data_IF_770286170766
#
_entry.id   IF_770286170766
#
_cell.length_a   1.000
_cell.length_b   1.000
_cell.length_c   1.000
_cell.angle_alpha   90.00
_cell.angle_beta   90.00
_cell.angle_gamma   90.00
#
_symmetry.space_group_name_H-M   'P 1'
#
loop_
_entity.id
_entity.type
_entity.pdbx_description
1 polymer ?
#
# COMPACT_ATOMS: atom_id res chain seq x y z
N UNK A 1 -18.76 -13.27 28.95
CA UNK A 1 -18.03 -12.38 28.89
C UNK A 1 -17.99 -11.28 27.76
N UNK A 2 -17.55 -9.92 28.65
CA UNK A 2 -17.67 -8.68 27.81
C UNK A 2 -16.90 -8.56 26.85
N UNK A 3 -17.35 -8.14 25.51
CA UNK A 3 -16.65 -7.75 24.55
C UNK A 3 -15.17 -7.23 25.10
N UNK A 4 -14.32 -7.07 24.89
CA UNK A 4 -12.96 -6.11 25.17
C UNK A 4 -13.36 -5.21 23.59
N UNK A 5 -13.38 -4.22 23.91
CA UNK A 5 -12.97 -3.32 22.45
C UNK A 5 -11.89 -3.62 21.81
N UNK A 6 -11.85 -3.91 20.96
CA UNK A 6 -10.54 -4.04 20.17
C UNK A 6 -10.12 -2.77 19.97
N UNK A 7 -8.68 -2.68 20.51
CA UNK A 7 -7.99 -1.27 20.27
C UNK A 7 -7.97 -1.05 19.17
N UNK A 8 -8.52 0.02 18.63
CA UNK A 8 -8.42 1.03 16.88
C UNK A 8 -6.62 1.20 17.01
N UNK A 9 -5.61 0.78 16.01
CA UNK A 9 -4.44 0.98 15.68
C UNK A 9 -4.57 1.77 14.29
N UNK A 10 -3.43 2.93 14.47
CA UNK A 10 -2.83 3.67 13.57
C UNK A 10 -1.35 3.38 13.29
N UNK A 11 -1.20 3.67 12.24
CA UNK A 11 0.47 3.55 11.76
C UNK A 11 0.85 5.08 10.86
N UNK A 12 1.73 5.21 10.65
CA UNK A 12 2.94 6.35 10.20
C UNK A 12 2.50 5.81 8.80
N UNK A 13 1.76 6.48 7.78
CA UNK A 13 1.50 6.31 5.96
C UNK A 13 2.94 6.43 5.62
N UNK A 14 3.58 4.65 5.46
CA UNK A 14 4.66 4.40 4.12
C UNK A 14 4.17 3.96 3.02
N UNK A 15 5.72 3.80 2.45
CA UNK A 15 5.25 3.01 1.08
C UNK A 15 5.09 2.04 1.58
N UNK A 16 5.53 1.09 2.50
CA UNK A 16 5.02 -0.29 2.56
C UNK A 16 3.85 -0.30 3.55
N UNK A 17 3.05 0.26 3.85
CA UNK A 17 2.00 0.56 4.16
C UNK A 17 1.17 0.64 3.01
N UNK A 18 1.04 1.47 2.17
CA UNK A 18 0.37 1.79 0.85
C UNK A 18 -0.08 0.64 -0.14
N UNK A 19 1.20 0.57 -0.35
CA UNK A 19 1.86 -1.36 -1.14
C UNK A 19 1.15 -2.49 -0.20
N UNK A 20 0.68 -2.22 1.04
CA UNK A 20 0.02 -3.50 1.42
C UNK A 20 -1.36 -3.46 1.28
N UNK A 21 -1.57 -1.94 1.34
CA UNK A 21 -3.46 -1.82 1.09
C UNK A 21 -3.75 -2.16 -0.11
N UNK A 22 -2.91 -1.42 -1.62
CA UNK A 22 -2.85 -1.69 -2.78
C UNK A 22 -2.89 -3.45 -2.94
N UNK A 23 -2.68 -4.24 -2.19
CA UNK A 23 -2.25 -5.56 -2.90
C UNK A 23 -3.52 -6.15 -1.96
N UNK A 24 -4.82 -5.41 -0.86
CA UNK A 24 -5.34 -6.11 -0.43
C UNK A 24 -4.17 -7.42 0.94
N UNK A 25 -3.13 -7.06 1.32
CA UNK A 25 -2.62 -7.50 2.61
C UNK A 25 -3.24 -7.23 3.77
N UNK A 26 -3.32 -8.30 4.70
CA UNK A 26 -3.66 -7.62 6.01
C UNK A 26 -2.25 -7.04 6.74
N UNK A 27 -2.50 -5.92 7.17
CA UNK A 27 -1.31 -4.84 7.74
C UNK A 27 -1.78 -5.21 9.23
N UNK A 28 -0.75 -4.92 10.15
CA UNK A 28 -0.48 -5.65 11.80
C UNK A 28 0.14 -4.47 12.17
N UNK A 29 0.35 -3.98 13.13
CA UNK A 29 1.23 -3.22 14.10
C UNK A 29 2.16 -4.89 14.98
N UNK A 30 3.30 -4.24 13.80
CA UNK A 30 4.24 -5.26 14.03
C UNK A 30 5.19 -4.98 15.35
N UNK A 31 5.08 -3.92 16.20
CA UNK A 31 5.99 -3.46 17.18
C UNK A 31 4.94 -4.40 18.68
N UNK A 32 3.34 -4.23 18.63
CA UNK A 32 2.79 -4.79 19.50
C UNK A 32 2.41 -6.33 19.30
N UNK A 33 2.10 -7.18 18.20
CA UNK A 33 1.52 -8.22 17.68
C UNK A 33 2.76 -9.22 17.65
N UNK A 34 4.12 -8.85 17.48
CA UNK A 34 5.02 -9.87 17.98
C UNK A 34 5.68 -9.73 19.00
N UNK A 35 5.75 -8.55 19.98
CA UNK A 35 6.32 -8.80 21.15
C UNK A 35 5.02 -9.39 22.18
N UNK A 36 3.76 -9.26 21.90
CA UNK A 36 3.20 -9.91 23.25
C UNK A 36 2.74 -11.50 22.63
N UNK A 37 3.15 -11.93 21.18
CA UNK A 37 3.41 -13.05 20.73
C UNK A 37 4.77 -14.48 21.48
N UNK A 38 5.83 -13.37 21.38
CA UNK A 38 7.09 -13.74 22.13
C UNK A 38 6.79 -13.75 23.22
N UNK A 39 6.48 -12.73 24.34
CA UNK A 39 6.40 -12.71 25.91
C UNK A 39 5.05 -13.53 26.08
N UNK A 40 4.18 -14.36 25.20
CA UNK A 40 3.57 -15.36 25.62
C UNK A 40 4.01 -16.76 25.08
N UNK A 41 5.33 -17.29 24.33
CA UNK A 41 5.88 -18.30 23.72
C UNK A 41 4.98 -18.87 22.34
N UNK A 42 3.64 -17.95 22.09
CA UNK A 42 3.02 -18.71 21.05
C UNK A 42 2.49 -17.46 20.52
N UNK A 43 2.17 -18.14 18.53
CA UNK A 43 1.62 -16.98 17.96
C UNK A 43 0.36 -16.68 18.24
N UNK A 44 0.01 -15.45 18.78
CA UNK A 44 -1.54 -15.16 19.08
C UNK A 44 -2.38 -14.67 17.91
N UNK A 45 -3.11 -14.40 17.88
CA UNK A 45 -4.43 -14.11 16.74
C UNK A 45 -3.86 -12.79 16.16
N UNK A 46 -4.24 -12.70 15.33
CA UNK A 46 -3.88 -11.04 14.49
C UNK A 46 -4.89 -10.02 14.53
N UNK A 47 -6.27 -10.81 14.41
CA UNK A 47 -7.51 -9.53 14.71
C UNK A 47 -6.72 -8.38 15.48
N UNK A 48 -6.40 -8.27 17.11
CA UNK A 48 -6.31 -7.70 18.05
C UNK A 48 -5.14 -6.48 17.40
N UNK A 49 -4.51 -6.92 16.57
CA UNK A 49 -3.20 -5.79 15.78
C UNK A 49 -3.53 -5.47 14.49
N UNK A 50 -4.66 -5.91 13.95
CA UNK A 50 -5.07 -5.41 12.75
C UNK A 50 -4.98 -3.73 12.68
N UNK A 51 -4.15 -2.98 11.75
CA UNK A 51 -4.11 -1.52 11.88
C UNK A 51 -5.62 -1.47 11.13
N UNK A 52 -5.78 -0.31 11.66
CA UNK A 52 -7.16 0.63 11.16
C UNK A 52 -6.87 1.66 10.32
N UNK A 53 -5.82 2.16 10.33
CA UNK A 53 -5.81 3.60 9.41
C UNK A 53 -4.24 4.35 9.69
N UNK A 54 -4.12 5.86 9.11
CA UNK A 54 -2.89 6.12 9.28
C UNK A 54 -3.08 7.34 10.10
N UNK A 55 -1.72 7.66 10.32
CA UNK A 55 -1.64 9.19 11.22
C UNK A 55 -2.05 10.79 10.74
N UNK A 56 -2.11 10.53 9.05
CA UNK A 56 -2.36 11.33 8.26
C UNK A 56 -4.39 11.62 7.88
N UNK A 57 -4.80 10.68 7.76
CA UNK A 57 -6.54 10.06 7.32
C UNK A 57 -7.23 9.73 8.43
N UNK A 58 -6.63 9.24 9.33
CA UNK A 58 -7.56 8.25 10.61
C UNK A 58 -7.52 7.38 10.56
N UNK A 59 -9.05 6.96 11.15
CA UNK A 59 -9.36 5.41 11.15
C UNK A 59 -10.28 5.19 10.13
N UNK A 60 -9.71 4.70 8.77
CA UNK A 60 -10.62 4.84 7.10
C UNK A 60 -10.69 3.55 6.95
N UNK A 61 -10.81 2.24 8.08
CA UNK A 61 -10.55 0.86 8.19
C UNK A 61 -10.32 0.81 6.07
N UNK A 62 -9.12 1.35 5.78
CA UNK A 62 -8.25 1.23 4.32
C UNK A 62 -8.29 0.04 4.25
N UNK A 63 -7.49 -0.20 4.90
CA UNK A 63 -6.39 -1.94 4.94
C UNK A 63 -7.66 -3.24 5.17
N UNK A 64 -8.26 -2.91 6.25
CA UNK A 64 -9.91 -3.94 5.84
C UNK A 64 -10.42 -3.95 4.87
N UNK A 65 -10.64 -3.12 4.27
CA UNK A 65 -11.63 -2.49 2.66
C UNK A 65 -10.89 -3.55 1.41
N UNK A 66 -9.56 -2.75 1.61
CA UNK A 66 -8.46 -3.48 0.24
C UNK A 66 -8.14 -4.79 0.73
N UNK A 67 -8.47 -5.59 2.01
CA UNK A 67 -8.15 -7.08 2.16
C UNK A 67 -9.63 -7.64 1.86
N UNK A 68 -10.73 -7.33 2.00
CA UNK A 68 -12.28 -7.62 1.48
C UNK A 68 -12.32 -7.15 -0.14
N UNK A 69 -12.11 -6.04 0.03
CA UNK A 69 -11.72 -6.03 -2.00
C UNK A 69 -11.19 -7.19 -2.71
N UNK A 70 -10.02 -7.45 -2.66
CA UNK A 70 -9.07 -8.51 -3.37
C UNK A 70 -10.03 -9.56 -2.78
N UNK A 71 -10.03 -9.91 -1.75
CA UNK A 71 -10.80 -11.25 -1.56
C UNK A 71 -12.17 -11.59 -2.01
N UNK A 72 -12.08 -10.82 -2.33
CA UNK A 72 -13.78 -11.00 -3.63
C UNK A 72 -13.70 -10.77 -5.07
N UNK A 73 -12.63 -10.67 -5.50
CA UNK A 73 -11.75 -10.51 -6.80
C UNK A 73 -12.12 -9.07 -7.24
N UNK A 74 -12.21 -8.59 -6.49
CA UNK A 74 -12.39 -6.83 -6.65
C UNK A 74 -11.45 -6.16 -8.03
N UNK A 75 -11.53 -5.68 -9.01
CA UNK A 75 -10.53 -5.16 -9.74
C UNK A 75 -9.86 -4.22 -8.69
N UNK A 76 -8.59 -3.77 -8.65
CA UNK A 76 -7.29 -2.80 -8.80
C UNK A 76 -8.04 -1.56 -8.83
N UNK A 77 -7.62 -0.23 -7.48
CA UNK A 77 -8.37 0.82 -7.14
C UNK A 77 -8.39 1.65 -8.66
N UNK A 78 -6.92 1.96 -9.71
CA UNK A 78 -6.58 1.95 -10.53
C UNK A 78 -6.64 1.62 -11.80
N UNK A 79 -7.67 0.36 -11.75
CA UNK A 79 -8.34 0.14 -13.41
C UNK A 79 -8.81 0.82 -14.62
N UNK A 80 -8.09 0.85 -15.58
CA UNK A 80 -8.78 1.57 -16.35
C UNK A 80 -8.08 2.91 -16.66
N UNK A 81 -7.62 3.90 -15.30
CA UNK A 81 -6.93 4.68 -15.35
C UNK A 81 -5.08 5.13 -15.49
N UNK A 82 -5.40 6.40 -16.41
CA UNK A 82 -4.13 6.50 -17.33
C UNK A 82 -3.44 7.54 -15.87
N UNK A 83 -2.03 7.94 -15.37
CA UNK A 83 -1.38 8.77 -14.53
C UNK A 83 -0.37 9.31 -15.65
N UNK A 84 -0.22 10.84 -15.21
CA UNK A 84 1.27 11.70 -15.52
C UNK A 84 1.93 12.11 -14.54
N UNK A 85 3.03 11.44 -14.35
CA UNK A 85 3.51 11.85 -13.46
C UNK A 85 4.48 13.25 -13.52
N UNK A 86 3.62 14.66 -13.14
CA UNK A 86 4.06 15.99 -13.47
C UNK A 86 5.40 16.56 -12.55
N UNK A 87 6.06 17.67 -12.51
CA UNK A 87 7.36 17.97 -11.65
C UNK A 87 8.11 17.50 -10.81
N UNK A 88 9.08 18.10 -10.21
CA UNK A 88 10.08 17.47 -9.44
C UNK A 88 9.34 16.68 -8.23
N UNK A 89 9.81 15.01 -8.04
CA UNK A 89 9.87 14.63 -6.67
C UNK A 89 10.59 15.05 -5.69
N UNK A 90 10.81 15.59 -4.57
CA UNK A 90 12.03 16.20 -3.58
C UNK A 90 11.21 15.52 -2.23
N UNK A 91 12.34 14.83 -1.33
CA UNK A 91 11.74 14.63 -0.29
C UNK A 91 12.59 12.89 -0.33
N UNK A 92 12.14 12.08 0.56
CA UNK A 92 11.80 10.96 1.21
C UNK A 92 10.82 9.90 -0.36
N UNK A 93 9.71 10.32 -0.92
CA UNK A 93 9.06 9.51 -2.13
C UNK A 93 9.95 10.34 -3.30
N UNK A 94 10.28 9.48 -4.16
CA UNK A 94 10.62 9.55 -5.21
C UNK A 94 9.60 9.07 -6.13
N UNK A 95 9.64 9.73 -7.22
CA UNK A 95 9.07 9.30 -9.18
C UNK A 95 8.68 7.88 -9.29
N UNK A 96 9.76 7.38 -8.62
CA UNK A 96 9.66 5.51 -9.09
C UNK A 96 8.85 5.06 -7.85
N UNK A 97 8.59 5.67 -6.77
CA UNK A 97 7.73 5.05 -5.68
C UNK A 97 6.37 5.51 -6.08
N UNK A 98 6.28 6.55 -6.55
CA UNK A 98 4.98 7.14 -7.29
C UNK A 98 4.61 6.11 -8.65
N UNK A 99 5.43 5.57 -9.28
CA UNK A 99 5.07 5.25 -10.17
C UNK A 99 4.63 3.77 -9.74
N UNK A 100 5.55 3.08 -8.78
CA UNK A 100 5.28 2.01 -8.19
C UNK A 100 3.57 1.81 -7.63
N UNK A 101 3.15 2.83 -6.79
CA UNK A 101 1.74 2.49 -6.54
C UNK A 101 0.76 2.61 -7.52
N UNK A 102 1.25 3.72 -8.34
CA UNK A 102 -0.14 3.37 -9.98
C UNK A 102 -0.03 2.38 -10.77
N UNK A 103 0.87 1.61 -10.93
CA UNK A 103 1.03 0.10 -11.20
C UNK A 103 0.09 -0.92 -10.44
N UNK A 104 0.45 -0.64 -8.79
CA UNK A 104 0.18 -1.88 -8.27
C UNK A 104 -1.48 -1.91 -8.17
N UNK A 105 -2.06 -0.31 -8.26
CA UNK A 105 -3.31 0.05 -7.95
C UNK A 105 -3.60 -0.50 -10.20
N UNK A 106 -3.29 -0.67 -10.75
CA UNK A 106 -3.85 -1.39 -11.87
C UNK A 106 -3.56 0.28 -12.80
N UNK A 107 -2.56 1.33 -12.68
CA UNK A 107 -3.05 2.54 -13.65
C UNK A 107 -1.92 2.25 -14.47
N UNK A 108 -2.20 2.94 -15.52
CA UNK A 108 -1.48 3.16 -16.86
C UNK A 108 -0.38 4.12 -16.76
N UNK A 109 0.73 4.32 -16.55
CA UNK A 109 1.60 5.81 -16.47
C UNK A 109 2.17 5.96 -18.24
N UNK A 110 2.17 7.34 -18.24
CA UNK A 110 2.39 8.16 -19.52
C UNK A 110 3.24 9.15 -19.54
N UNK A 111 4.11 8.95 -20.23
CA UNK A 111 5.18 10.52 -20.42
C UNK A 111 4.61 11.77 -20.83
N UNK A 112 5.33 13.04 -20.64
CA UNK A 112 4.91 13.70 -21.30
C UNK A 112 4.48 14.41 -22.58
N UNK A 113 5.07 13.50 -23.38
CA UNK A 113 4.21 13.36 -25.08
C UNK A 113 2.72 12.86 -24.97
N UNK A 114 2.66 11.89 -23.87
CA UNK A 114 0.99 11.05 -24.06
C UNK A 114 1.43 9.54 -24.52
N UNK A 115 2.60 9.71 -24.50
CA UNK A 115 2.89 8.04 -24.73
C UNK A 115 2.89 7.13 -23.60
N UNK A 116 2.91 6.08 -23.94
CA UNK A 116 2.99 4.96 -22.78
C UNK A 116 4.19 4.81 -22.20
N UNK A 117 4.42 4.88 -20.35
CA UNK A 117 5.64 4.88 -20.37
C UNK A 117 6.14 3.11 -20.42
N UNK A 118 7.03 3.04 -20.77
CA UNK A 118 7.51 1.59 -20.66
C UNK A 118 7.45 1.09 -19.09
N UNK A 119 6.86 -0.07 -18.85
CA UNK A 119 6.45 -0.42 -17.60
C UNK A 119 8.16 -0.25 -16.85
N UNK A 120 8.20 0.46 -15.53
CA UNK A 120 9.66 0.99 -15.35
C UNK A 120 10.20 -0.45 -14.87
N UNK A 121 9.57 -1.22 -14.12
CA UNK A 121 9.47 -2.13 -12.80
C UNK A 121 9.07 -3.47 -13.02
N UNK A 122 8.58 -4.57 -13.78
CA UNK A 122 8.32 -5.67 -13.44
C UNK A 122 9.14 -5.64 -12.48
N UNK A 123 9.04 -5.66 -11.04
CA UNK A 123 9.60 -6.12 -9.94
C UNK A 123 9.74 -7.73 -9.99
N UNK A 124 10.89 -7.95 -10.99
CA UNK A 124 11.18 -9.68 -11.25
C UNK A 124 11.28 -9.85 -9.63
N UNK A 125 10.21 -10.69 -9.41
CA UNK A 125 10.04 -11.61 -7.92
C UNK A 125 11.17 -12.18 -7.62
N UNK A 126 12.18 -11.76 -7.17
CA UNK A 126 13.73 -12.47 -7.05
C UNK A 126 13.81 -13.57 -6.51
N UNK A 127 13.63 -14.79 -7.83
CA UNK A 127 14.80 -15.80 -7.84
C UNK A 127 14.56 -16.32 -6.24
N UNK A 128 14.10 -17.18 -5.60
CA UNK A 128 14.41 -18.69 -5.10
C UNK A 128 15.90 -19.46 -5.64
N UNK A 129 17.13 -19.03 -5.56
CA UNK A 129 17.89 -20.29 -6.70
C UNK A 129 17.51 -21.59 -5.45
N UNK A 130 17.63 -22.59 -6.85
CA UNK A 130 17.60 -23.44 -6.61
C UNK A 130 18.67 -23.94 -5.49
N UNK A 131 18.13 -24.75 -4.78
CA UNK A 131 18.78 -26.18 -4.21
C UNK A 131 17.56 -26.56 -3.83
N UNK A 132 17.43 -27.98 -4.48
CA UNK A 132 16.35 -29.39 -3.89
C UNK A 132 16.27 -29.31 -2.28
N UNK A 133 15.09 -29.25 -1.75
CA UNK A 133 14.74 -30.21 -1.03
C UNK A 133 13.17 -29.32 -0.61
N UNK A 134 12.47 -30.08 -0.49
CA UNK A 134 10.88 -30.04 0.01
C UNK A 134 9.96 -29.19 0.23
N UNK A 135 9.08 -28.44 -0.89
CA UNK A 135 8.16 -27.85 -0.51
C UNK A 135 7.33 -27.40 0.78
N UNK A 136 8.14 -26.77 1.58
CA UNK A 136 6.99 -26.55 3.06
C UNK A 136 5.95 -25.18 2.38
N UNK A 137 4.76 -24.71 2.53
CA UNK A 137 3.80 -23.89 2.19
C UNK A 137 4.54 -22.48 3.30
N UNK A 138 5.17 -21.68 2.62
CA UNK A 138 6.32 -20.23 3.64
C UNK A 138 4.73 -19.45 3.68
N UNK A 139 4.55 -18.98 4.67
CA UNK A 139 4.06 -17.72 5.06
C UNK A 139 5.28 -17.41 4.79
N UNK A 140 5.01 -15.81 4.42
CA UNK A 140 6.03 -15.23 3.28
C UNK A 140 6.12 -13.91 4.34
N UNK A 141 7.34 -13.94 4.95
CA UNK A 141 7.80 -13.02 5.86
C UNK A 141 8.74 -12.35 4.76
N UNK A 142 8.09 -10.84 4.69
CA UNK A 142 8.57 -9.66 4.03
C UNK A 142 9.56 -9.24 4.70
N UNK A 143 11.07 -10.00 4.89
CA UNK A 143 12.03 -9.13 4.93
C UNK A 143 12.79 -8.91 4.07
N UNK A 144 12.90 -7.68 3.45
CA UNK A 144 14.06 -6.83 2.45
C UNK A 144 14.07 -5.65 2.96
N UNK A 145 15.54 -5.26 3.33
CA UNK A 145 16.30 -4.44 4.09
C UNK A 145 16.13 -3.26 3.34
N UNK A 146 15.30 -2.41 3.41
CA UNK A 146 14.69 -0.60 3.14
C UNK A 146 15.32 0.13 3.87
N UNK A 147 16.57 0.62 3.68
CA UNK A 147 17.41 1.84 4.17
C UNK A 147 16.12 2.49 5.42
N UNK A 148 17.43 3.08 6.54
CA UNK A 148 16.66 3.35 7.48
C UNK A 148 15.64 4.98 6.84
N UNK A 149 14.72 5.35 7.13
CA UNK A 149 13.95 6.24 6.14
C UNK A 149 14.22 7.31 6.98
N UNK A 150 14.95 8.75 6.93
CA UNK A 150 14.63 9.72 8.09
C UNK A 150 13.42 10.79 7.94
N UNK A 151 13.20 11.47 8.63
CA UNK A 151 12.00 12.26 8.71
C UNK A 151 12.32 13.53 7.74
N UNK A 152 11.38 14.17 7.05
CA UNK A 152 10.61 15.00 6.33
C UNK A 152 9.66 14.74 5.24
N UNK A 153 8.25 14.98 5.22
CA UNK A 153 7.40 15.57 3.94
C UNK A 153 6.45 15.33 4.08
N UNK A 154 4.97 15.99 4.15
CA UNK A 154 3.61 15.32 4.74
C UNK A 154 2.76 15.92 3.22
N UNK A 155 3.26 16.84 2.54
CA UNK A 155 2.17 17.16 1.24
C UNK A 155 2.01 16.65 0.22
N UNK A 156 3.09 16.07 -0.50
CA UNK A 156 2.93 15.19 -1.50
C UNK A 156 1.79 13.80 -1.48
N UNK A 157 2.03 13.12 -0.18
CA UNK A 157 1.20 11.81 -0.41
C UNK A 157 -0.48 12.36 0.10
N UNK A 158 -0.40 13.61 -0.07
CA UNK A 158 -1.68 13.81 0.63
C UNK A 158 -2.64 13.95 -0.81
N UNK A 159 -2.50 13.80 -2.31
CA UNK A 159 -2.94 13.84 -3.72
C UNK A 159 -3.18 12.37 -4.13
N UNK A 160 -2.50 11.71 -3.88
CA UNK A 160 -2.87 10.26 -4.41
C UNK A 160 -3.13 9.83 -3.27
N UNK A 161 -3.53 9.48 -2.02
CA UNK A 161 -4.38 8.80 -1.05
C UNK A 161 -5.54 9.50 -0.73
N UNK A 162 -5.76 11.11 -1.06
CA UNK A 162 -7.34 11.48 -1.22
C UNK A 162 -7.57 10.52 -2.57
N UNK A 163 -7.23 10.09 -3.32
CA UNK A 163 -8.03 9.56 -4.75
C UNK A 163 -8.28 7.97 -4.07
N UNK A 164 -7.34 7.23 -3.33
CA UNK A 164 -7.71 6.01 -2.57
C UNK A 164 -8.87 5.92 -1.43
N UNK A 165 -8.82 7.07 -0.72
CA UNK A 165 -10.11 6.88 0.19
C UNK A 165 -11.17 8.32 0.12
N UNK A 166 -11.51 9.04 -1.16
CA UNK A 166 -12.52 9.52 -1.66
C UNK A 166 -12.87 9.12 -2.50
N UNK A 167 -13.97 7.71 -2.91
CA UNK A 167 -14.55 7.78 -4.40
C UNK A 167 -15.44 8.50 -4.45
N UNK A 168 -15.61 10.32 -3.82
CA UNK A 168 -15.96 11.33 -4.35
C UNK A 168 -15.44 12.26 -4.74
N UNK A 169 -14.12 11.58 -4.62
CA UNK A 169 -13.14 13.45 -5.13
C UNK A 169 -12.33 13.29 -6.27
N UNK A 170 -12.55 12.22 -7.06
CA UNK A 170 -12.59 11.78 -8.59
C UNK A 170 -13.00 13.19 -8.96
N UNK A 171 -13.89 14.19 -9.19
CA UNK A 171 -14.14 15.14 -10.02
C UNK A 171 -13.57 16.57 -10.07
N UNK A 172 -12.69 16.50 -9.04
CA UNK A 172 -12.58 18.18 -8.78
C UNK A 172 -10.71 18.65 -9.55
N UNK A 173 -9.99 17.19 -9.42
CA UNK A 173 -8.11 17.67 -9.88
C UNK A 173 -8.07 17.06 -11.44
N UNK A 174 -8.85 15.95 -12.05
CA UNK A 174 -8.83 15.68 -13.35
C UNK A 174 -9.54 15.98 -14.62
N UNK A 175 -10.84 16.72 -14.18
CA UNK A 175 -11.67 17.65 -15.50
C UNK A 175 -10.74 18.56 -16.21
N UNK A 176 -9.67 17.74 -16.97
CA UNK A 176 -9.60 19.02 -17.97
C UNK A 176 -10.65 18.60 -19.45
N UNK A 177 -11.89 19.03 -19.42
CA UNK A 177 -13.03 18.21 -20.13
C UNK A 177 -12.14 18.94 -21.58
N UNK A 178 -11.92 17.79 -22.61
CA UNK A 178 -11.66 18.17 -23.89
C UNK A 178 -13.29 18.02 -24.50
N UNK A 179 -13.99 18.99 -25.07
CA UNK A 179 -14.78 19.02 -25.54
C UNK A 179 -14.22 18.75 -27.16
N UNK A 180 -14.82 18.21 -28.04
CA UNK A 180 -14.59 18.30 -29.19
C UNK A 180 -15.58 17.29 -29.88
#
# INVERSE_FOLDING_TARGET
MKPTAVARRQVRRTLKYLCGILRGKRILDDTAGISDSCDRGHWLPEEPYLVRGDSVNGYTDAPMRAQQASARGKAPPFTGSGFYLHGDFSGDIQRRDVALLCNMGDGTLFDPSGQLFPHPLTYKQGCCHQHNHTCIPSSLTFAQRLPPYSRRSSNQIKNIVSCLLSFDFILTCFTTRSSH
#
